data_IF_907094390391
#
_entry.id   IF_907094390391
#
_cell.length_a   1.000
_cell.length_b   1.000
_cell.length_c   1.000
_cell.angle_alpha   90.00
_cell.angle_beta   90.00
_cell.angle_gamma   90.00
#
_symmetry.space_group_name_H-M   'P 1'
#
loop_
_entity.id
_entity.type
_entity.pdbx_description
1 polymer ?
#
# COMPACT_ATOMS: atom_id res chain seq x y z
N UNK A 1 1.95 -5.35 13.22
CA UNK A 1 2.15 -4.30 12.43
C UNK A 1 1.71 -3.44 12.03
N UNK A 2 2.60 -2.03 11.55
CA UNK A 2 1.58 -1.19 10.77
C UNK A 2 1.76 -1.42 9.28
N UNK A 3 0.52 -1.25 8.57
CA UNK A 3 0.48 -2.04 7.41
C UNK A 3 1.35 -0.99 6.61
N UNK A 4 2.11 0.25 6.96
CA UNK A 4 2.69 1.09 5.86
C UNK A 4 4.43 0.58 6.30
N UNK A 5 4.09 0.38 6.92
CA UNK A 5 5.47 -0.79 7.32
C UNK A 5 5.48 -2.19 6.55
N UNK A 6 4.47 -3.09 6.52
CA UNK A 6 4.46 -4.21 5.49
C UNK A 6 4.73 -4.00 4.33
N UNK A 7 3.80 -2.40 3.49
CA UNK A 7 4.29 -1.86 2.12
C UNK A 7 5.68 -1.64 1.98
N UNK A 8 6.24 -0.98 2.78
CA UNK A 8 7.53 -0.65 2.81
C UNK A 8 8.68 -1.66 2.34
N UNK A 9 8.52 -3.04 3.61
CA UNK A 9 8.83 -4.27 3.96
C UNK A 9 9.24 -4.88 2.13
N UNK A 10 7.78 -4.84 2.06
CA UNK A 10 7.23 -5.67 0.51
C UNK A 10 7.92 -5.50 -0.52
N UNK A 11 7.96 -3.70 -0.79
CA UNK A 11 8.41 -3.08 -2.22
C UNK A 11 10.14 -3.25 -2.54
N UNK A 12 10.52 -3.06 -0.96
CA UNK A 12 12.02 -3.59 -0.91
C UNK A 12 12.48 -4.83 -1.68
N UNK A 13 11.78 -5.98 -0.85
CA UNK A 13 11.65 -7.15 -1.17
C UNK A 13 11.50 -7.40 -3.32
N UNK A 14 10.51 -6.65 -3.09
CA UNK A 14 10.06 -6.93 -4.58
C UNK A 14 11.09 -5.88 -5.52
N UNK A 15 12.24 -5.12 -4.91
CA UNK A 15 12.73 -4.18 -5.72
C UNK A 15 11.90 -3.04 -6.67
N UNK A 16 10.72 -2.41 -5.64
CA UNK A 16 10.37 -1.17 -6.37
C UNK A 16 11.23 -0.09 -5.86
N UNK A 17 10.83 1.22 -6.99
CA UNK A 17 11.56 2.57 -6.08
C UNK A 17 10.77 2.85 -5.12
N UNK A 18 12.06 3.86 -4.23
CA UNK A 18 11.53 4.01 -2.90
C UNK A 18 10.00 5.11 -3.09
N UNK A 19 10.59 6.05 -4.21
CA UNK A 19 9.27 6.89 -4.40
C UNK A 19 8.28 6.20 -4.76
N UNK A 20 7.80 4.93 -5.21
CA UNK A 20 6.64 4.43 -5.27
C UNK A 20 5.71 3.56 -4.08
N UNK A 21 7.16 2.99 -3.72
CA UNK A 21 6.50 2.98 -2.24
C UNK A 21 5.75 3.86 -1.28
N UNK A 22 6.84 4.80 -0.99
CA UNK A 22 6.67 5.87 -0.66
C UNK A 22 5.08 6.54 -0.80
N UNK A 23 5.28 6.27 -2.18
CA UNK A 23 3.45 7.07 -2.39
C UNK A 23 2.60 6.31 -1.82
N UNK A 24 2.71 4.90 -1.89
CA UNK A 24 1.44 3.85 -1.42
C UNK A 24 1.46 4.05 -0.06
N UNK A 25 2.84 3.76 0.45
CA UNK A 25 2.27 4.13 1.98
C UNK A 25 1.82 5.14 2.41
N UNK A 26 2.02 6.16 1.64
CA UNK A 26 1.58 7.37 2.48
C UNK A 26 -0.04 7.79 2.10
N UNK A 27 -0.99 6.99 1.21
CA UNK A 27 -2.00 6.72 1.03
C UNK A 27 -3.12 6.04 2.01
N UNK A 28 -2.19 5.18 3.13
CA UNK A 28 -2.54 4.58 3.82
C UNK A 28 -2.78 5.18 4.86
N UNK A 29 -3.81 5.12 5.78
CA UNK A 29 -3.94 6.21 7.10
C UNK A 29 -3.07 5.68 8.44
N UNK A 30 -2.58 6.40 8.89
CA UNK A 30 -2.08 6.02 10.31
C UNK A 30 -2.70 5.60 11.09
N UNK A 31 -3.35 4.38 11.50
CA UNK A 31 -4.49 4.44 12.28
C UNK A 31 -4.22 3.30 12.85
N UNK A 32 -4.14 3.18 14.80
CA UNK A 32 -4.10 1.40 15.25
C UNK A 32 -5.15 0.59 14.80
N UNK A 33 -4.09 -0.57 14.40
CA UNK A 33 -5.22 -1.78 14.20
C UNK A 33 -6.16 -1.59 12.28
N UNK A 34 -5.23 -0.77 11.60
CA UNK A 34 -5.57 -0.51 10.64
C UNK A 34 -5.52 -1.44 9.78
N UNK A 35 -6.35 -2.33 8.67
CA UNK A 35 -5.94 -3.14 7.28
C UNK A 35 -5.73 -2.80 6.43
N UNK A 36 -4.49 -3.19 5.23
CA UNK A 36 -4.65 -2.57 4.33
C UNK A 36 -5.86 -2.96 3.57
N UNK A 37 -7.23 -3.55 3.74
CA UNK A 37 -7.94 -3.75 2.96
C UNK A 37 -9.33 -2.68 3.58
N UNK A 38 -8.72 -2.64 4.54
CA UNK A 38 -9.36 -1.11 5.50
C UNK A 38 -9.28 0.22 4.65
N UNK A 39 -7.85 0.32 4.74
CA UNK A 39 -7.30 1.62 3.81
C UNK A 39 -8.03 1.32 2.16
N UNK A 40 -8.01 0.54 1.29
CA UNK A 40 -8.47 0.66 0.49
C UNK A 40 -9.99 1.09 0.29
N UNK A 41 -10.65 0.40 1.20
CA UNK A 41 -11.93 0.81 1.52
C UNK A 41 -12.44 2.46 1.79
N UNK A 42 -11.79 2.90 2.80
CA UNK A 42 -11.62 4.30 3.57
C UNK A 42 -10.86 5.46 2.48
N UNK A 43 -10.02 5.07 1.68
CA UNK A 43 -9.41 5.79 0.59
C UNK A 43 -10.08 5.56 -0.75
N UNK A 44 -10.55 6.22 -1.39
CA UNK A 44 -10.91 6.19 -2.96
C UNK A 44 -9.98 6.03 -3.65
N UNK A 45 -8.90 7.20 -3.27
CA UNK A 45 -7.34 7.33 -4.02
C UNK A 45 -6.78 6.41 -4.23
N UNK A 46 -6.40 5.48 -2.92
CA UNK A 46 -5.86 3.68 -2.91
C UNK A 46 -6.26 3.06 -3.62
N UNK A 47 -7.80 3.49 -3.71
CA UNK A 47 -8.52 2.14 -4.64
C UNK A 47 -8.40 2.23 -6.28
N UNK A 48 -8.55 3.58 -6.38
CA UNK A 48 -8.16 3.57 -7.72
C UNK A 48 -7.01 3.60 -8.01
N UNK A 49 -5.78 3.81 -7.26
CA UNK A 49 -4.39 3.47 -7.88
C UNK A 49 -4.43 1.95 -8.02
N UNK A 50 -5.22 1.44 -7.32
CA UNK A 50 -5.06 -0.45 -7.07
C UNK A 50 -5.69 -1.23 -7.88
N UNK A 51 -6.33 -0.04 -8.63
CA UNK A 51 -7.61 -0.50 -10.02
C UNK A 51 -6.92 -0.44 -11.19
N UNK A 52 -5.80 0.70 -10.98
CA UNK A 52 -5.50 1.22 -12.52
C UNK A 52 -4.01 1.21 -12.46
N UNK A 53 -3.39 0.63 -11.51
CA UNK A 53 -1.52 0.60 -11.69
C UNK A 53 -1.40 -0.81 -11.11
N UNK A 54 -0.95 -2.11 -12.03
CA UNK A 54 -0.87 -3.18 -11.90
C UNK A 54 0.56 -3.32 -11.20
N UNK A 55 1.45 -2.01 -10.77
CA UNK A 55 2.41 -2.05 -9.86
C UNK A 55 1.73 -1.51 -8.16
N UNK A 56 1.25 -1.07 -8.28
CA UNK A 56 0.33 -0.57 -7.15
C UNK A 56 -0.36 -1.72 -5.96
N UNK A 57 -1.48 -2.32 -7.65
CA UNK A 57 -2.53 -3.86 -7.25
C UNK A 57 -1.20 -4.85 -6.50
N UNK A 58 0.14 -4.78 -7.61
CA UNK A 58 0.64 -6.29 -7.15
C UNK A 58 1.15 -6.40 -5.66
N UNK A 59 1.92 -5.20 -5.26
CA UNK A 59 2.22 -4.70 -3.88
C UNK A 59 1.08 -5.15 -2.67
N UNK A 60 -0.15 -4.30 -2.77
CA UNK A 60 -0.81 -4.27 -1.68
C UNK A 60 -1.30 -5.66 -1.56
N UNK A 61 -1.80 -6.73 -3.29
CA UNK A 61 -2.04 -7.42 -3.03
C UNK A 61 -0.79 -9.15 -1.90
N UNK A 62 0.64 -8.30 -2.41
CA UNK A 62 1.22 -9.36 -2.11
C UNK A 62 1.57 -9.00 -0.02
N UNK A 63 1.49 -7.55 0.07
CA UNK A 63 0.94 -6.91 1.48
C UNK A 63 0.05 -7.50 2.14
N UNK A 64 -1.13 -7.49 1.46
CA UNK A 64 -2.16 -8.08 2.34
C UNK A 64 -1.73 -9.02 3.51
#
# INVERSE_FOLDING_TARGET
MAARLCIRDVGRAMNYSYAEVDRVAKMIPTMLGITIEKALDMNPELKAAYDTDDSVKTLIDVSK
#
